data_IF_976269697876
#
_entry.id   IF_976269697876
#
_cell.length_a   1.000
_cell.length_b   1.000
_cell.length_c   1.000
_cell.angle_alpha   90.00
_cell.angle_beta   90.00
_cell.angle_gamma   90.00
#
_symmetry.space_group_name_H-M   'P 1'
#
loop_
_entity.id
_entity.type
_entity.pdbx_description
1 polymer ?
#
# COMPACT_ATOMS: atom_id res chain seq x y z
N UNK A 1 -40.49 -39.45 12.73
CA UNK A 1 -40.45 -37.97 12.77
C UNK A 1 -39.77 -36.82 12.93
N UNK A 2 -38.98 -37.41 14.12
CA UNK A 2 -38.10 -36.32 14.55
C UNK A 2 -36.83 -36.61 13.68
N UNK A 3 -36.37 -38.13 14.34
CA UNK A 3 -34.91 -38.26 14.07
C UNK A 3 -34.51 -38.40 12.05
N UNK A 4 -35.81 -38.14 11.47
CA UNK A 4 -35.84 -37.87 9.72
C UNK A 4 -35.59 -36.46 9.92
N UNK A 5 -36.08 -35.66 10.38
CA UNK A 5 -36.01 -34.04 10.36
C UNK A 5 -34.59 -33.87 10.74
N UNK A 6 -33.84 -34.06 11.77
CA UNK A 6 -32.19 -34.29 12.25
C UNK A 6 -31.52 -34.70 11.37
N UNK A 7 -31.95 -35.61 10.67
CA UNK A 7 -30.69 -36.63 9.67
C UNK A 7 -30.29 -35.89 8.28
N UNK A 8 -31.82 -34.75 8.11
CA UNK A 8 -31.79 -33.63 7.34
C UNK A 8 -31.78 -32.48 7.37
N UNK A 9 -31.35 -32.24 8.68
CA UNK A 9 -30.91 -30.56 8.95
C UNK A 9 -29.02 -30.82 9.40
N UNK A 10 -29.13 -32.15 9.90
CA UNK A 10 -27.24 -32.54 9.45
C UNK A 10 -27.10 -32.19 7.92
N UNK A 11 -27.53 -33.31 7.14
CA UNK A 11 -27.28 -33.33 5.91
C UNK A 11 -27.40 -32.38 5.45
N UNK A 12 -28.29 -30.94 5.58
CA UNK A 12 -27.92 -29.73 5.25
C UNK A 12 -27.12 -28.83 5.39
N UNK A 13 -26.58 -29.15 6.79
CA UNK A 13 -25.14 -28.25 7.10
C UNK A 13 -23.79 -28.84 6.65
N UNK A 14 -23.60 -30.21 6.57
CA UNK A 14 -22.29 -30.75 5.16
C UNK A 14 -22.52 -30.37 4.24
N UNK A 15 -23.53 -29.71 3.89
CA UNK A 15 -23.31 -29.10 2.48
C UNK A 15 -23.27 -27.69 2.13
N UNK A 16 -22.87 -26.73 2.98
CA UNK A 16 -22.16 -25.70 2.92
C UNK A 16 -20.90 -25.56 3.34
N UNK A 17 -19.86 -26.42 3.42
CA UNK A 17 -18.52 -26.33 4.13
C UNK A 17 -17.66 -26.96 2.59
N UNK A 18 -18.45 -27.03 1.52
CA UNK A 18 -17.81 -27.13 0.30
C UNK A 18 -18.28 -26.08 -0.71
N UNK A 19 -18.06 -24.48 -0.61
CA UNK A 19 -17.78 -23.61 -1.51
C UNK A 19 -16.42 -22.44 -0.64
N UNK A 20 -15.33 -23.09 -1.20
CA UNK A 20 -14.21 -22.47 -1.83
C UNK A 20 -13.65 -23.33 -3.01
N UNK A 21 -14.20 -22.41 -3.77
CA UNK A 21 -13.61 -22.84 -4.73
C UNK A 21 -11.92 -21.73 -5.31
N UNK A 22 -11.17 -22.67 -4.98
CA UNK A 22 -9.78 -21.67 -4.95
C UNK A 22 -9.44 -21.61 -6.09
N UNK A 23 -9.80 -20.70 -7.09
CA UNK A 23 -9.57 -19.92 -8.49
C UNK A 23 -7.50 -20.14 -7.98
N UNK A 24 -7.19 -20.82 -8.48
CA UNK A 24 -5.59 -20.99 -8.87
C UNK A 24 -5.28 -19.63 -9.56
N UNK A 25 -5.13 -18.64 -9.33
CA UNK A 25 -4.90 -16.95 -9.47
C UNK A 25 -3.65 -16.99 -8.77
N UNK A 26 -2.10 -17.69 -9.76
CA UNK A 26 -0.92 -18.10 -10.13
C UNK A 26 -0.68 -17.48 -8.35
N UNK A 27 -0.25 -17.99 -7.63
CA UNK A 27 1.17 -17.55 -6.29
C UNK A 27 2.06 -17.14 -7.41
N UNK A 28 2.10 -16.04 -7.97
CA UNK A 28 3.43 -15.37 -8.46
C UNK A 28 4.37 -15.23 -7.08
N UNK A 29 5.27 -15.64 -6.76
CA UNK A 29 6.18 -15.82 -5.57
C UNK A 29 6.52 -14.51 -6.01
N UNK A 30 6.15 -13.31 -5.57
CA UNK A 30 6.53 -12.08 -5.35
C UNK A 30 7.36 -11.45 -4.47
N UNK A 31 8.70 -12.93 -4.75
CA UNK A 31 10.12 -11.87 -4.58
C UNK A 31 10.90 -11.32 -6.05
N UNK A 32 11.33 -10.54 -5.74
CA UNK A 32 11.78 -10.08 -7.45
C UNK A 32 10.86 -9.21 -8.14
N UNK A 33 10.50 -8.28 -7.48
CA UNK A 33 9.91 -6.92 -8.56
C UNK A 33 10.57 -6.13 -8.80
N UNK A 34 12.34 -5.87 -8.29
CA UNK A 34 12.91 -4.62 -7.37
C UNK A 34 13.40 -4.45 -8.61
N UNK A 35 13.77 -4.70 -9.89
CA UNK A 35 14.76 -4.13 -10.96
C UNK A 35 14.29 -3.88 -12.23
N UNK A 36 13.03 -3.82 -12.87
CA UNK A 36 12.60 -3.27 -14.31
C UNK A 36 11.43 -2.53 -14.10
N UNK A 37 11.14 -2.02 -12.75
CA UNK A 37 9.82 -0.78 -13.02
C UNK A 37 10.84 0.50 -13.32
N UNK A 38 9.77 0.82 -14.52
CA UNK A 38 10.52 2.42 -14.91
C UNK A 38 9.65 3.73 -14.67
N UNK A 39 9.83 4.62 -14.85
CA UNK A 39 8.68 5.74 -14.37
C UNK A 39 7.72 5.60 -15.84
N UNK A 40 8.18 5.46 -17.05
CA UNK A 40 7.36 4.93 -18.18
C UNK A 40 6.19 3.53 -18.10
N UNK A 41 6.49 2.72 -16.86
CA UNK A 41 5.47 1.58 -16.32
C UNK A 41 4.55 1.97 -15.05
N UNK A 42 4.79 3.39 -14.29
CA UNK A 42 4.14 4.10 -13.20
C UNK A 42 2.97 5.21 -14.11
N UNK A 43 3.89 6.04 -15.04
CA UNK A 43 2.76 6.97 -15.53
C UNK A 43 1.49 6.78 -16.26
N UNK A 44 0.61 7.39 -15.84
CA UNK A 44 -0.80 6.90 -16.63
C UNK A 44 -1.06 6.02 -16.68
N UNK A 45 -0.93 5.12 -15.55
CA UNK A 45 -1.73 3.94 -14.96
C UNK A 45 -2.29 3.95 -13.83
N UNK A 46 -3.92 3.67 -13.85
CA UNK A 46 -4.34 3.56 -12.25
C UNK A 46 -4.23 2.94 -11.47
N UNK A 47 -3.74 2.13 -11.56
CA UNK A 47 -2.65 1.08 -10.48
C UNK A 47 -1.88 1.69 -9.39
N UNK A 48 -1.05 3.16 -10.57
CA UNK A 48 -0.01 3.91 -9.33
C UNK A 48 -0.81 5.53 -9.31
N UNK A 49 -1.81 5.36 -8.25
CA UNK A 49 -2.62 6.65 -7.77
C UNK A 49 -1.38 7.58 -7.46
N UNK A 50 -1.52 8.97 -8.06
CA UNK A 50 -0.44 9.79 -7.24
C UNK A 50 -0.99 10.98 -6.55
N UNK A 51 -0.59 11.23 -5.94
CA UNK A 51 -0.51 12.94 -5.42
C UNK A 51 0.14 13.76 -5.26
N UNK A 52 -0.27 15.55 -5.23
CA UNK A 52 0.73 15.87 -4.34
C UNK A 52 1.32 16.17 -3.33
N UNK A 53 1.95 15.65 -2.73
CA UNK A 53 2.38 15.87 -0.98
C UNK A 53 2.95 16.85 -0.03
N UNK A 54 3.06 17.39 0.85
CA UNK A 54 3.52 18.09 1.54
C UNK A 54 3.39 18.21 3.09
N UNK A 55 4.20 17.36 4.06
CA UNK A 55 3.72 16.73 4.86
C UNK A 55 4.03 18.07 6.37
N UNK A 56 4.00 19.09 6.09
CA UNK A 56 3.99 20.70 7.16
C UNK A 56 3.03 20.54 7.47
N UNK A 57 3.18 20.65 9.02
CA UNK A 57 1.80 20.88 10.28
C UNK A 57 1.79 22.31 10.91
N UNK A 58 2.90 22.94 10.34
CA UNK A 58 2.76 24.26 11.02
C UNK A 58 2.57 25.26 9.57
N UNK A 59 2.27 26.57 9.92
CA UNK A 59 1.85 27.85 9.01
C UNK A 59 3.31 28.17 7.99
N UNK A 60 4.50 27.80 9.12
CA UNK A 60 5.74 28.06 8.03
C UNK A 60 6.23 26.59 7.97
N UNK A 61 7.30 27.21 6.58
CA UNK A 61 8.01 25.91 6.01
C UNK A 61 9.57 25.76 7.22
N UNK A 62 9.66 26.69 7.94
CA UNK A 62 10.89 26.97 8.89
C UNK A 62 10.78 25.34 9.41
N UNK A 63 9.60 25.18 10.38
CA UNK A 63 9.45 24.17 10.57
C UNK A 63 9.40 22.91 10.03
N UNK A 64 10.28 22.13 9.84
CA UNK A 64 10.14 20.97 8.71
C UNK A 64 9.63 19.83 9.54
N UNK A 65 8.53 18.98 9.75
CA UNK A 65 7.98 18.30 9.80
C UNK A 65 9.19 17.07 9.96
N UNK A 66 9.31 16.06 11.27
CA UNK A 66 9.72 14.93 11.56
C UNK A 66 9.43 13.95 10.80
N UNK A 67 10.56 12.79 11.01
CA UNK A 67 10.27 11.59 10.21
C UNK A 67 9.15 10.05 10.43
N UNK A 68 8.85 10.56 11.88
CA UNK A 68 7.92 9.52 12.28
C UNK A 68 6.53 10.58 12.05
N UNK A 69 6.26 11.59 11.65
CA UNK A 69 4.95 12.21 11.21
C UNK A 69 4.93 12.18 9.65
N UNK A 70 5.97 11.99 8.81
CA UNK A 70 6.30 11.80 7.54
C UNK A 70 6.01 10.26 6.99
N UNK A 71 6.44 9.41 8.12
CA UNK A 71 5.76 7.84 7.88
C UNK A 71 4.72 7.37 8.10
N UNK A 72 4.12 8.46 9.36
CA UNK A 72 2.27 8.48 9.27
C UNK A 72 1.71 8.84 8.12
N UNK A 73 1.85 9.74 7.67
CA UNK A 73 1.61 10.33 6.59
C UNK A 73 1.84 9.11 5.22
N UNK A 74 2.82 8.67 5.36
CA UNK A 74 2.83 7.83 3.84
C UNK A 74 1.77 6.53 4.69
N UNK A 75 1.84 6.22 5.59
CA UNK A 75 1.42 5.28 5.94
C UNK A 75 -0.52 5.11 5.58
N UNK A 76 -1.12 6.27 5.62
CA UNK A 76 -2.09 6.83 5.36
C UNK A 76 -2.44 6.56 4.23
N UNK A 77 -1.52 7.72 3.59
CA UNK A 77 -1.53 7.20 2.06
C UNK A 77 -1.58 6.04 1.39
N UNK A 78 -0.53 5.19 1.58
CA UNK A 78 -0.47 4.13 0.60
C UNK A 78 -2.39 2.69 1.66
N UNK A 79 -2.76 3.08 2.21
CA UNK A 79 -3.75 2.64 2.85
C UNK A 79 -4.86 3.08 2.36
N UNK A 80 -4.69 4.35 1.35
CA UNK A 80 -5.33 4.79 0.37
C UNK A 80 -5.24 4.36 -1.14
N UNK A 81 -4.52 3.48 -1.30
CA UNK A 81 -3.64 3.22 -2.27
C UNK A 81 -3.02 4.41 -3.07
N UNK A 82 -2.97 5.54 -3.07
CA UNK A 82 -1.73 6.24 -3.28
C UNK A 82 -0.21 5.67 -3.48
N UNK A 83 -0.12 5.44 -4.56
CA UNK A 83 1.64 4.76 -4.82
C UNK A 83 2.40 6.01 -5.46
N UNK A 84 2.48 6.84 -5.59
CA UNK A 84 3.10 8.11 -6.01
C UNK A 84 3.43 9.37 -5.43
N UNK A 85 4.30 10.13 -4.67
CA UNK A 85 3.86 11.34 -4.49
C UNK A 85 5.32 12.17 -5.04
N UNK A 86 4.07 13.57 -5.68
CA UNK A 86 5.22 14.54 -5.97
C UNK A 86 5.57 15.42 -4.89
N UNK A 87 6.53 15.87 -5.17
CA UNK A 87 7.06 17.28 -4.02
C UNK A 87 7.84 18.19 -4.83
N UNK A 88 7.95 19.49 -3.84
CA UNK A 88 7.79 21.06 -4.47
C UNK A 88 9.53 21.29 -5.21
N UNK A 89 10.05 20.74 -4.13
CA UNK A 89 11.65 21.33 -4.38
C UNK A 89 12.60 20.62 -3.52
N UNK A 90 13.68 20.73 -3.51
CA UNK A 90 14.87 19.87 -3.00
C UNK A 90 15.81 20.92 -2.48
N UNK A 91 15.30 22.22 -1.87
CA UNK A 91 16.20 23.39 -1.13
C UNK A 91 15.75 23.03 0.38
N UNK A 92 14.54 22.34 1.16
CA UNK A 92 13.78 22.03 2.06
C UNK A 92 14.53 20.74 2.53
N UNK A 93 14.55 20.55 3.45
CA UNK A 93 14.98 18.96 4.35
C UNK A 93 14.05 18.08 3.72
N UNK A 94 12.55 18.56 3.76
CA UNK A 94 11.24 17.70 3.35
C UNK A 94 11.48 16.50 2.01
N UNK A 95 12.38 16.94 1.32
CA UNK A 95 11.99 16.10 0.22
C UNK A 95 13.12 15.32 0.74
N UNK A 96 14.23 15.17 1.19
CA UNK A 96 15.21 13.86 1.88
C UNK A 96 14.45 13.14 3.24
N UNK A 97 13.74 14.18 3.98
CA UNK A 97 12.60 13.44 4.79
C UNK A 97 11.98 12.00 4.17
N UNK A 98 11.04 12.76 3.35
CA UNK A 98 10.51 11.29 2.70
C UNK A 98 11.19 10.52 2.12
N UNK A 99 12.04 10.61 1.32
CA UNK A 99 12.69 9.65 0.68
C UNK A 99 12.92 8.60 1.88
N UNK A 100 13.95 8.91 2.72
CA UNK A 100 14.18 8.75 4.27
C UNK A 100 12.87 7.92 4.79
N UNK A 101 11.69 8.21 5.07
CA UNK A 101 10.33 7.57 5.61
C UNK A 101 10.31 6.20 4.64
N UNK A 102 10.38 6.72 3.06
CA UNK A 102 10.08 5.17 2.45
C UNK A 102 10.96 4.27 2.22
N UNK A 103 12.24 4.68 2.53
CA UNK A 103 13.74 3.44 2.80
C UNK A 103 13.22 3.13 4.06
N UNK A 104 12.85 4.12 4.78
CA UNK A 104 12.56 3.05 6.46
C UNK A 104 11.01 1.91 6.38
N UNK A 105 10.40 2.67 5.92
CA UNK A 105 8.88 1.61 5.53
C UNK A 105 9.38 0.36 4.89
N UNK A 106 10.21 0.63 3.84
CA UNK A 106 10.90 -0.74 2.97
C UNK A 106 11.64 -1.27 3.75
N UNK A 107 12.63 -1.02 4.79
CA UNK A 107 13.25 -2.09 5.47
C UNK A 107 12.21 -2.57 6.71
N UNK A 108 10.91 -2.23 7.12
CA UNK A 108 10.09 -2.73 8.07
C UNK A 108 9.64 -3.56 7.18
N UNK A 109 8.68 -3.21 6.22
CA UNK A 109 8.11 -4.12 5.46
C UNK A 109 8.46 -4.29 3.46
N UNK A 110 9.36 -5.29 3.19
CA UNK A 110 9.82 -5.49 2.29
C UNK A 110 8.96 -5.56 0.81
N UNK A 111 7.36 -5.29 1.34
CA UNK A 111 6.09 -5.40 0.64
C UNK A 111 5.70 -4.22 -0.05
N UNK A 112 6.25 -3.23 1.01
CA UNK A 112 6.10 -1.55 0.90
C UNK A 112 6.21 -1.07 -0.26
N UNK A 113 5.49 -0.12 -1.24
CA UNK A 113 5.44 0.50 -2.61
C UNK A 113 5.33 1.49 -2.29
N UNK A 114 5.96 2.60 -2.78
CA UNK A 114 5.99 4.24 -2.59
C UNK A 114 6.83 4.75 -3.71
N UNK A 115 6.18 5.51 -4.49
CA UNK A 115 7.11 6.19 -5.67
C UNK A 115 7.92 7.56 -5.00
N UNK A 116 8.58 8.58 -5.65
CA UNK A 116 8.56 10.17 -5.86
C UNK A 116 9.00 10.30 -7.26
N UNK A 117 8.10 11.51 -7.41
CA UNK A 117 8.14 12.52 -8.19
C UNK A 117 9.29 13.60 -7.66
N UNK A 118 10.86 14.06 -7.81
CA UNK A 118 11.04 14.99 -7.28
C UNK A 118 10.87 16.27 -8.07
N UNK A 119 10.52 16.76 -7.24
CA UNK A 119 10.21 18.79 -7.62
C UNK A 119 11.81 19.51 -7.48
#
# INVERSE_FOLDING_TARGET
MKSVKTIFIVACALLISVSCEQDKTKKETQNQKGYNLTAKDILGKPEYLAISYGGYRTKTRNEQPTLEQIKEDIKILAAMNIKVLRTYNTKLRHATTVLEAIRELKQEDPSFEMYVMLG
#
